data_IF_148975173684
#
_entry.id   IF_148975173684
#
_cell.length_a   1.000
_cell.length_b   1.000
_cell.length_c   1.000
_cell.angle_alpha   90.00
_cell.angle_beta   90.00
_cell.angle_gamma   90.00
#
_symmetry.space_group_name_H-M   'P 1'
#
loop_
_entity.id
_entity.type
_entity.pdbx_description
1 polymer ?
#
# COMPACT_ATOMS: atom_id res chain seq x y z
N UNK A 1 9.89 -15.53 -12.51
CA UNK A 1 9.46 -14.38 -12.57
C UNK A 1 9.84 -13.39 -11.37
N UNK A 2 11.09 -12.47 -11.73
CA UNK A 2 11.56 -11.43 -10.75
C UNK A 2 10.92 -10.12 -10.99
N UNK A 3 9.90 -10.40 -10.00
CA UNK A 3 9.39 -8.86 -9.64
C UNK A 3 10.24 -8.07 -8.64
N UNK A 4 10.51 -6.91 -9.11
CA UNK A 4 11.34 -5.74 -8.67
C UNK A 4 10.56 -5.18 -7.69
N UNK A 5 11.41 -5.04 -6.56
CA UNK A 5 11.48 -4.63 -5.19
C UNK A 5 10.21 -3.10 -5.16
N UNK A 6 10.90 -2.43 -6.72
CA UNK A 6 9.90 -1.07 -6.89
C UNK A 6 8.29 -1.41 -7.51
N UNK A 7 8.48 -2.51 -7.97
CA UNK A 7 7.06 -3.09 -8.81
C UNK A 7 5.79 -3.44 -7.75
N UNK A 8 6.94 -3.97 -6.30
CA UNK A 8 6.15 -4.90 -5.09
C UNK A 8 5.45 -3.75 -4.36
N UNK A 9 6.25 -2.73 -4.35
CA UNK A 9 5.77 -1.46 -4.12
C UNK A 9 4.71 -0.44 -4.31
N UNK A 10 5.01 -0.16 -5.39
CA UNK A 10 4.04 0.37 -6.70
C UNK A 10 2.65 -0.21 -6.68
N UNK A 11 2.65 -1.19 -7.08
CA UNK A 11 1.47 -2.22 -6.82
C UNK A 11 0.89 -2.43 -5.23
N UNK A 12 1.30 -2.84 -3.87
CA UNK A 12 0.85 -2.16 -2.82
C UNK A 12 0.22 -1.02 -2.71
N UNK A 13 0.89 -0.28 -2.77
CA UNK A 13 0.42 1.31 -3.00
C UNK A 13 -0.71 1.80 -3.10
N UNK A 14 -0.85 1.26 -4.57
CA UNK A 14 -1.92 1.55 -5.11
C UNK A 14 -3.04 0.40 -4.80
N UNK A 15 -3.18 -0.44 -4.66
CA UNK A 15 -3.89 -1.64 -4.27
C UNK A 15 -4.60 -0.86 -2.75
N UNK A 16 -3.39 -0.07 -1.99
CA UNK A 16 -4.22 -0.01 -0.75
C UNK A 16 -4.49 1.74 -0.48
N UNK A 17 -4.45 2.28 -1.82
CA UNK A 17 -4.82 4.12 -1.88
C UNK A 17 -6.18 3.38 -2.58
N UNK A 18 -5.74 2.75 -3.38
CA UNK A 18 -7.51 2.81 -4.33
C UNK A 18 -8.53 1.96 -3.72
N UNK A 19 -8.52 0.96 -2.26
CA UNK A 19 -9.32 0.38 -1.81
C UNK A 19 -9.79 1.31 -0.74
N UNK A 20 -8.83 2.13 -0.09
CA UNK A 20 -8.90 3.24 0.80
C UNK A 20 -9.77 4.77 -0.23
N UNK A 21 -9.68 4.95 -1.05
CA UNK A 21 -10.17 5.88 -1.94
C UNK A 21 -11.69 5.50 -2.21
N UNK A 22 -11.73 4.54 -2.56
CA UNK A 22 -13.46 3.90 -3.10
C UNK A 22 -14.21 4.35 -1.50
N UNK A 23 -13.62 3.47 -0.62
CA UNK A 23 -14.54 4.25 0.50
C UNK A 23 -14.91 5.88 0.82
N UNK A 24 -14.00 6.60 0.37
CA UNK A 24 -13.77 8.21 0.20
C UNK A 24 -14.46 8.46 -0.79
N UNK A 25 -15.23 7.49 -1.91
CA UNK A 25 -15.84 7.86 -3.23
C UNK A 25 -17.28 7.68 -3.01
N UNK A 26 -17.49 7.07 -2.03
CA UNK A 26 -19.07 6.21 -1.38
C UNK A 26 -19.72 7.56 -0.93
N UNK A 27 -18.99 8.33 0.28
CA UNK A 27 -19.21 9.45 0.68
C UNK A 27 -19.21 10.60 0.12
N UNK A 28 -19.21 10.93 -1.21
CA UNK A 28 -19.27 12.34 -2.51
C UNK A 28 -18.66 12.87 -1.79
N UNK A 29 -17.21 13.10 -0.85
CA UNK A 29 -16.68 14.35 0.02
C UNK A 29 -15.47 13.35 0.76
N UNK A 30 -14.46 13.69 0.00
CA UNK A 30 -12.80 13.49 0.83
C UNK A 30 -12.78 14.63 2.13
N UNK A 31 -13.29 13.94 3.19
CA UNK A 31 -13.01 14.82 4.14
C UNK A 31 -11.01 14.85 4.71
N UNK A 32 -11.20 15.61 5.57
CA UNK A 32 -9.85 16.19 6.16
C UNK A 32 -9.37 14.35 6.62
N UNK A 33 -10.19 13.78 7.74
CA UNK A 33 -10.05 12.24 8.09
C UNK A 33 -9.63 11.34 7.48
N UNK A 34 -10.26 11.19 6.47
CA UNK A 34 -10.56 10.32 5.61
C UNK A 34 -9.02 9.84 4.04
N UNK A 35 -8.31 11.63 4.02
CA UNK A 35 -7.07 11.86 3.24
C UNK A 35 -6.06 11.43 4.39
N UNK A 36 -5.70 11.30 5.34
CA UNK A 36 -5.23 11.16 6.53
C UNK A 36 -5.21 9.44 6.40
N UNK A 37 -6.70 8.87 6.14
CA UNK A 37 -6.62 7.53 6.56
C UNK A 37 -6.23 7.01 5.36
N UNK A 38 -6.61 7.58 4.25
CA UNK A 38 -5.91 6.91 2.53
C UNK A 38 -4.17 6.91 2.52
N UNK A 39 -3.38 8.05 3.10
CA UNK A 39 -2.06 7.94 3.28
C UNK A 39 -1.64 7.47 4.18
N UNK A 40 -2.53 6.96 5.26
CA UNK A 40 -1.69 5.61 6.91
C UNK A 40 -2.08 4.06 5.83
N UNK A 41 -2.52 4.24 5.25
CA UNK A 41 -2.95 2.77 4.69
C UNK A 41 -2.00 2.84 3.11
N UNK A 42 -1.71 3.75 2.64
CA UNK A 42 -0.58 3.25 1.59
C UNK A 42 1.11 3.52 2.77
N UNK A 43 1.40 4.02 3.23
CA UNK A 43 2.03 4.04 4.08
C UNK A 43 1.99 2.73 5.07
N UNK A 44 1.16 2.05 5.70
CA UNK A 44 0.97 0.78 6.01
C UNK A 44 1.63 -0.41 5.10
N UNK A 45 0.88 -0.38 3.86
CA UNK A 45 1.13 -1.17 2.52
C UNK A 45 2.74 -1.24 2.22
N UNK A 46 3.56 -0.39 2.53
CA UNK A 46 4.58 0.42 1.79
C UNK A 46 5.91 -0.50 3.01
N UNK A 47 5.40 -0.03 3.88
CA UNK A 47 6.04 -1.21 5.50
C UNK A 47 5.44 -2.51 5.49
N UNK A 48 4.86 -3.12 5.11
CA UNK A 48 4.49 -4.52 4.75
C UNK A 48 5.49 -4.98 3.76
N UNK A 49 5.16 -4.25 2.75
CA UNK A 49 6.23 -4.78 1.41
C UNK A 49 7.64 -4.24 1.65
N UNK A 50 8.15 -3.73 2.53
CA UNK A 50 9.50 -4.19 3.05
C UNK A 50 9.72 -4.76 4.16
N UNK A 51 9.07 -5.00 4.83
CA UNK A 51 9.18 -6.01 6.35
C UNK A 51 9.09 -7.68 5.34
N UNK A 52 8.38 -8.00 4.23
CA UNK A 52 8.56 -8.59 3.59
C UNK A 52 9.32 -8.89 2.40
N UNK A 53 10.22 -9.91 2.87
CA UNK A 53 11.22 -9.42 1.61
C UNK A 53 11.04 -10.72 0.46
N UNK A 54 11.30 -10.34 -1.20
CA UNK A 54 11.11 -10.99 -2.05
C UNK A 54 11.62 -12.56 -1.93
N UNK A 55 12.22 -12.20 -1.27
CA UNK A 55 13.31 -13.74 -1.16
C UNK A 55 13.30 -14.10 0.29
N UNK A 56 13.04 -15.44 0.93
CA UNK A 56 13.56 -15.85 1.92
C UNK A 56 15.27 -15.44 2.25
N UNK A 57 15.79 -14.88 3.41
CA UNK A 57 16.73 -14.89 3.27
C UNK A 57 17.41 -16.69 3.47
N UNK A 58 18.09 -16.99 2.80
CA UNK A 58 18.70 -18.14 3.03
C UNK A 58 19.62 -18.24 3.49
N UNK A 59 20.06 -18.42 4.63
CA UNK A 59 20.90 -19.02 5.74
C UNK A 59 21.36 -19.94 5.78
N UNK A 60 22.25 -19.92 4.37
CA UNK A 60 23.19 -21.24 4.50
C UNK A 60 24.59 -21.26 5.31
#
# INVERSE_FOLDING_TARGET
>A
MKISSIAKAVVSGIAAGSAAGVTAVQDNVVTAGEGVTIVLAVLAAWGITWAVPNKPTRDI
#
